data_IF_556199916167
#
_entry.id   IF_556199916167
#
_cell.length_a   1.000
_cell.length_b   1.000
_cell.length_c   1.000
_cell.angle_alpha   90.00
_cell.angle_beta   90.00
_cell.angle_gamma   90.00
#
_symmetry.space_group_name_H-M   'P 1'
#
loop_
_entity.id
_entity.type
_entity.pdbx_description
1 polymer ?
#
# COMPACT_ATOMS: atom_id res chain seq x y z
N UNK A 1 22.52 -13.13 -15.71
CA UNK A 1 22.08 -14.52 -15.60
C UNK A 1 21.06 -14.87 -14.52
N UNK A 2 20.37 -15.90 -14.75
CA UNK A 2 19.46 -16.77 -13.93
C UNK A 2 20.69 -17.33 -13.14
N UNK A 3 20.22 -16.93 -11.67
CA UNK A 3 20.36 -18.09 -10.37
C UNK A 3 20.19 -19.26 -10.58
N UNK A 4 20.87 -20.20 -10.56
CA UNK A 4 20.52 -21.49 -10.33
C UNK A 4 20.44 -21.89 -8.81
N UNK A 5 18.84 -21.49 -8.73
CA UNK A 5 18.77 -22.14 -7.49
C UNK A 5 17.83 -23.17 -7.31
N UNK A 6 17.48 -24.31 -6.55
CA UNK A 6 16.76 -25.38 -6.97
C UNK A 6 15.35 -25.07 -5.72
N UNK A 7 14.12 -25.03 -5.61
CA UNK A 7 13.70 -24.15 -6.65
C UNK A 7 13.81 -23.10 -6.89
N UNK A 8 13.77 -22.89 -8.77
CA UNK A 8 14.08 -21.61 -9.41
C UNK A 8 12.95 -20.22 -8.61
N UNK A 9 13.49 -19.38 -8.39
CA UNK A 9 12.78 -18.21 -7.18
C UNK A 9 11.80 -17.27 -8.39
N UNK A 10 10.75 -17.57 -8.20
CA UNK A 10 9.95 -16.69 -9.46
C UNK A 10 9.30 -15.44 -8.35
N UNK A 11 9.14 -13.87 -8.92
CA UNK A 11 8.46 -13.05 -8.10
C UNK A 11 7.05 -12.85 -8.86
N UNK A 12 5.60 -12.99 -8.54
CA UNK A 12 4.74 -12.72 -9.47
C UNK A 12 4.60 -11.03 -8.75
N UNK A 13 4.48 -9.78 -10.08
CA UNK A 13 4.55 -8.39 -9.46
C UNK A 13 3.78 -7.61 -10.61
N UNK A 14 2.98 -6.86 -10.54
CA UNK A 14 2.94 -5.92 -11.26
C UNK A 14 3.91 -5.27 -12.00
N UNK A 15 4.09 -4.93 -13.42
CA UNK A 15 4.71 -3.92 -13.83
C UNK A 15 4.42 -2.72 -14.43
N UNK A 16 3.06 -2.94 -14.41
CA UNK A 16 2.41 -1.83 -15.75
C UNK A 16 0.65 -1.49 -14.32
N UNK A 17 1.06 -0.32 -14.07
CA UNK A 17 -0.32 -0.16 -13.37
C UNK A 17 -1.27 0.91 -14.63
N UNK A 18 -2.90 0.62 -13.92
CA UNK A 18 -3.97 1.51 -14.39
C UNK A 18 -3.87 3.42 -14.09
N UNK A 19 -4.26 3.88 -15.19
CA UNK A 19 -4.23 4.69 -15.12
C UNK A 19 -5.97 5.35 -13.69
N UNK A 20 -6.90 4.92 -14.03
CA UNK A 20 -7.86 4.34 -12.53
C UNK A 20 -8.02 2.92 -12.21
N UNK A 21 -7.71 2.87 -10.80
CA UNK A 21 -7.61 1.86 -9.74
C UNK A 21 -9.38 1.25 -10.26
N UNK A 22 -10.35 2.10 -10.42
CA UNK A 22 -11.22 1.93 -9.91
C UNK A 22 -12.30 1.66 -11.14
N UNK A 23 -11.78 2.48 -12.31
CA UNK A 23 -12.71 2.01 -13.31
C UNK A 23 -12.06 0.92 -14.56
N UNK A 24 -10.96 0.13 -14.26
CA UNK A 24 -10.00 -0.43 -14.83
C UNK A 24 -10.15 -1.65 -14.67
N UNK A 25 -9.93 -2.16 -13.42
CA UNK A 25 -9.80 -3.43 -12.94
C UNK A 25 -10.88 -3.83 -12.09
N UNK A 26 -11.30 -4.85 -13.20
CA UNK A 26 -12.15 -5.48 -13.82
C UNK A 26 -12.63 -6.75 -12.56
N UNK A 27 -11.36 -7.30 -12.54
CA UNK A 27 -11.55 -8.60 -11.77
C UNK A 27 -11.32 -8.71 -10.45
N UNK A 28 -11.95 -9.19 -9.65
CA UNK A 28 -11.57 -9.05 -7.79
C UNK A 28 -9.97 -9.73 -7.53
N UNK A 29 -9.90 -10.79 -8.38
CA UNK A 29 -8.84 -11.16 -8.10
C UNK A 29 -7.72 -10.28 -9.13
N UNK A 30 -7.32 -9.73 -9.77
CA UNK A 30 -7.04 -8.58 -10.16
C UNK A 30 -6.22 -7.60 -9.32
N UNK A 31 -7.83 -7.44 -8.06
CA UNK A 31 -7.85 -5.91 -7.32
C UNK A 31 -6.92 -6.55 -5.99
N UNK A 32 -7.48 -7.98 -5.82
CA UNK A 32 -6.84 -8.41 -4.69
C UNK A 32 -4.97 -8.46 -4.90
N UNK A 33 -4.63 -8.98 -6.23
CA UNK A 33 -3.52 -8.88 -6.31
C UNK A 33 -2.77 -7.61 -6.39
N UNK A 34 -3.09 -6.58 -7.24
CA UNK A 34 -2.58 -4.87 -6.82
C UNK A 34 -2.43 -4.63 -5.12
N UNK A 35 -3.38 -5.21 -4.45
CA UNK A 35 -3.35 -5.08 -2.98
C UNK A 35 -2.34 -5.54 -2.42
N UNK A 36 -1.85 -6.83 -2.67
CA UNK A 36 -1.37 -7.20 -2.16
C UNK A 36 0.33 -7.76 -2.78
N UNK A 37 0.42 -6.99 -4.01
CA UNK A 37 1.63 -6.76 -4.12
C UNK A 37 1.93 -5.40 -3.54
N UNK A 38 1.42 -4.77 -2.75
CA UNK A 38 1.68 -2.98 -1.73
C UNK A 38 3.15 -2.72 -1.82
N UNK A 39 3.60 -4.28 -1.36
CA UNK A 39 4.89 -4.33 -1.21
C UNK A 39 5.95 -3.46 -2.01
N UNK A 40 5.67 -3.74 -3.09
CA UNK A 40 6.32 -2.87 -4.31
C UNK A 40 5.71 -1.86 -4.66
N UNK A 41 4.15 -1.38 -5.01
CA UNK A 41 3.56 0.25 -4.89
C UNK A 41 4.15 0.86 -4.01
N UNK A 42 3.94 0.37 -2.53
CA UNK A 42 5.07 1.22 -1.30
C UNK A 42 6.22 1.65 -1.72
N UNK A 43 7.11 1.91 -2.51
CA UNK A 43 8.55 2.29 -2.88
C UNK A 43 8.81 2.79 -1.61
N UNK A 44 10.32 3.09 -1.02
CA UNK A 44 10.95 3.21 0.03
C UNK A 44 11.23 4.71 0.27
N UNK A 45 10.82 5.67 -1.13
CA UNK A 45 11.23 7.04 -1.28
C UNK A 45 9.86 8.29 -0.86
N UNK A 46 8.75 7.43 -0.66
CA UNK A 46 7.41 7.96 -0.24
C UNK A 46 7.49 8.45 0.63
N UNK A 47 6.76 10.32 1.20
CA UNK A 47 6.64 10.63 2.58
C UNK A 47 5.15 10.87 2.27
N UNK A 48 4.62 10.00 3.57
CA UNK A 48 3.38 9.67 3.80
C UNK A 48 2.52 10.77 4.68
N UNK A 49 1.85 11.28 4.31
CA UNK A 49 1.13 12.06 6.00
C UNK A 49 0.51 11.39 6.61
N UNK A 50 0.66 11.29 8.04
CA UNK A 50 0.15 10.67 9.26
C UNK A 50 -1.26 10.02 9.13
N UNK A 51 -2.00 10.62 8.41
CA UNK A 51 -3.20 10.59 8.14
C UNK A 51 -3.75 9.67 7.68
N UNK A 52 -3.00 9.96 6.06
CA UNK A 52 -3.11 8.96 4.78
C UNK A 52 -2.78 7.57 5.16
N UNK A 53 -1.31 7.48 5.61
CA UNK A 53 -0.87 6.06 6.32
C UNK A 53 -2.02 5.13 7.63
N UNK A 54 -2.96 6.16 8.52
CA UNK A 54 -3.59 5.82 9.10
C UNK A 54 -4.97 5.34 8.41
N UNK A 55 -4.82 5.74 7.60
CA UNK A 55 -6.48 5.51 7.33
C UNK A 55 -6.37 4.42 6.00
N UNK A 56 -5.26 4.26 5.32
CA UNK A 56 -4.78 2.98 4.45
C UNK A 56 -4.85 1.80 5.40
N UNK A 57 -4.10 2.13 6.56
CA UNK A 57 -4.15 0.96 7.57
C UNK A 57 -5.46 0.67 7.77
N UNK A 58 -6.29 1.00 8.03
CA UNK A 58 -7.43 0.53 8.13
C UNK A 58 -8.64 0.11 7.32
N UNK A 59 -8.33 0.71 6.24
CA UNK A 59 -8.72 -0.17 5.05
C UNK A 59 -8.05 -1.64 5.25
N UNK A 60 -6.59 -2.14 4.74
CA UNK A 60 -5.88 -2.59 5.56
C UNK A 60 -6.50 -3.93 6.17
N UNK A 61 -6.51 -3.51 7.35
CA UNK A 61 -7.16 -4.59 8.00
C UNK A 61 -8.69 -4.15 8.05
N UNK A 62 -9.81 -4.01 7.91
CA UNK A 62 -11.17 -4.29 7.04
C UNK A 62 -11.15 -5.02 5.99
N UNK A 63 -10.04 -5.04 5.04
CA UNK A 63 -9.73 -6.40 3.98
C UNK A 63 -9.53 -7.44 4.68
N UNK A 64 -8.76 -6.95 5.65
CA UNK A 64 -8.15 -8.74 6.21
C UNK A 64 -9.50 -9.37 7.14
N UNK A 65 -9.43 -8.15 8.10
CA UNK A 65 -10.55 -8.78 9.26
C UNK A 65 -12.09 -8.57 8.95
N UNK A 66 -12.64 -7.63 8.14
CA UNK A 66 -14.05 -7.62 7.98
C UNK A 66 -14.24 -6.43 8.99
N UNK A 67 -15.72 -6.86 9.76
CA UNK A 67 -15.97 -5.48 10.54
C UNK A 67 -15.53 -5.72 11.51
N UNK A 68 -15.06 -4.43 12.49
CA UNK A 68 -14.44 -4.33 14.04
C UNK A 68 -15.67 -5.25 14.76
N UNK A 69 -15.05 -5.97 15.49
CA UNK A 69 -15.28 -6.33 16.75
C UNK A 69 -14.85 -6.45 17.69
N UNK A 70 -15.62 -5.46 18.53
CA UNK A 70 -14.40 -5.65 20.45
C UNK A 70 -14.15 -6.78 20.86
N UNK A 71 -15.14 -7.57 21.34
CA UNK A 71 -14.89 -8.85 21.88
C UNK A 71 -13.46 -9.99 21.07
N UNK A 72 -13.97 -9.75 19.34
CA UNK A 72 -12.33 -10.49 18.79
C UNK A 72 -11.16 -9.55 19.00
N UNK A 73 -11.25 -8.07 18.29
CA UNK A 73 -10.22 -7.29 17.87
C UNK A 73 -9.37 -6.50 19.77
N UNK A 74 -9.01 -7.67 20.22
CA UNK A 74 -8.44 -6.22 21.26
C UNK A 74 -7.59 -5.76 20.98
N UNK A 75 -6.64 -5.04 22.14
CA UNK A 75 -5.37 -4.25 22.06
C UNK A 75 -4.54 -5.07 22.12
N UNK A 76 -3.39 -5.23 20.45
CA UNK A 76 -2.37 -5.62 20.09
C UNK A 76 -2.78 -6.60 19.17
N UNK A 77 -4.39 -7.15 19.13
CA UNK A 77 -4.36 -8.09 17.77
C UNK A 77 -3.62 -7.47 16.67
N UNK A 78 -3.29 -6.20 16.34
CA UNK A 78 -2.66 -5.97 15.11
C UNK A 78 -0.93 -5.81 15.28
N UNK A 79 -0.55 -6.15 16.41
CA UNK A 79 0.54 -6.02 17.10
C UNK A 79 1.73 -6.88 16.03
N UNK A 80 1.11 -8.25 15.68
CA UNK A 80 1.72 -9.08 14.45
C UNK A 80 1.40 -8.31 12.92
N UNK A 81 1.05 -7.65 13.25
CA UNK A 81 0.66 -6.96 11.16
C UNK A 81 1.46 -6.45 10.44
N UNK A 82 1.89 -6.84 9.04
CA UNK A 82 2.71 -5.36 8.87
C UNK A 82 1.62 -4.19 8.45
N UNK A 83 0.89 -4.08 9.05
CA UNK A 83 -0.24 -2.96 8.17
C UNK A 83 0.26 -1.80 7.10
N UNK A 84 1.13 -0.47 8.03
CA UNK A 84 1.74 -0.03 7.43
C UNK A 84 3.31 -0.35 6.91
N UNK A 85 4.06 0.22 6.17
CA UNK A 85 5.46 0.38 6.00
C UNK A 85 6.50 0.64 7.33
N UNK A 86 6.96 -0.04 7.70
CA UNK A 86 7.72 0.34 8.91
C UNK A 86 8.54 1.76 8.73
N UNK A 87 9.02 2.38 7.85
CA UNK A 87 9.64 3.01 7.54
C UNK A 87 8.71 4.19 7.48
N UNK A 88 7.69 4.13 7.29
CA UNK A 88 6.05 5.28 7.19
C UNK A 88 6.77 5.36 8.58
N UNK A 89 6.22 4.05 9.44
CA UNK A 89 6.33 4.32 11.02
C UNK A 89 7.33 5.21 11.82
N UNK A 90 8.19 4.78 11.18
CA UNK A 90 9.54 5.55 11.64
C UNK A 90 10.22 7.22 11.16
N UNK A 91 9.20 7.51 10.00
CA UNK A 91 9.27 8.98 9.94
C UNK A 91 8.46 9.63 10.53
N UNK A 92 7.40 9.20 11.68
CA UNK A 92 6.53 9.17 12.65
C UNK A 92 6.46 9.26 13.56
N UNK A 93 6.58 10.29 14.53
CA UNK A 93 6.96 10.08 16.22
C UNK A 93 5.55 9.61 16.96
N UNK A 94 4.92 8.50 16.42
CA UNK A 94 3.76 7.70 17.12
C UNK A 94 4.89 6.48 17.58
N UNK A 95 4.00 5.83 18.50
CA UNK A 95 4.17 4.52 18.90
C UNK A 95 3.26 3.37 17.97
N UNK A 96 3.82 2.33 18.22
CA UNK A 96 3.24 1.19 17.60
C UNK A 96 1.21 1.31 18.15
N UNK A 97 1.01 1.22 19.20
CA UNK A 97 0.11 1.24 20.20
C UNK A 97 -0.93 2.36 19.47
N UNK A 98 0.00 3.88 19.21
CA UNK A 98 -0.65 4.59 19.03
C UNK A 98 -1.30 4.61 17.47
N UNK A 99 -0.48 3.90 16.86
CA UNK A 99 -1.01 3.73 14.96
C UNK A 99 -2.25 3.10 15.11
N UNK A 100 -2.01 1.71 15.85
CA UNK A 100 -3.35 0.96 16.22
C UNK A 100 -4.68 1.71 16.61
N UNK A 101 -4.59 2.22 17.74
CA UNK A 101 -5.67 2.92 18.19
C UNK A 101 -6.15 3.96 17.47
N UNK A 102 -5.35 4.46 16.61
CA UNK A 102 -5.97 5.64 15.63
C UNK A 102 -6.59 4.72 14.06
N UNK A 103 -5.97 3.71 13.92
CA UNK A 103 -6.22 2.71 12.61
C UNK A 103 -7.73 2.07 13.39
N UNK A 104 -7.78 1.64 14.29
CA UNK A 104 -9.01 0.93 15.44
C UNK A 104 -10.07 1.77 14.93
N UNK A 105 -9.84 3.10 15.41
CA UNK A 105 -11.18 4.16 15.21
C UNK A 105 -11.53 4.48 14.32
N UNK A 106 -10.93 4.27 12.96
CA UNK A 106 -11.32 4.50 11.45
C UNK A 106 -11.99 3.03 10.89
N UNK A 107 -11.53 1.91 11.47
CA UNK A 107 -12.12 0.59 11.14
C UNK A 107 -13.38 0.35 12.04
N UNK A 108 -14.01 0.93 13.02
CA UNK A 108 -15.20 1.01 13.50
C UNK A 108 -16.14 1.87 12.48
N UNK A 109 -15.77 3.10 12.14
CA UNK A 109 -16.33 3.56 10.67
C UNK A 109 -16.54 2.96 9.54
N UNK A 110 -15.49 2.11 9.44
CA UNK A 110 -15.69 1.34 8.22
C UNK A 110 -16.79 -0.05 8.54
N UNK A 111 -17.87 -0.23 9.54
CA UNK A 111 -18.67 -0.99 9.67
C UNK A 111 -19.57 -1.27 8.63
N UNK A 112 -19.37 -2.77 8.43
CA UNK A 112 -20.63 -2.70 7.34
C UNK A 112 -20.09 -3.33 5.61
N UNK A 113 -19.00 -2.42 5.71
CA UNK A 113 -17.73 -2.71 4.35
C UNK A 113 -17.80 -3.78 3.69
N UNK A 114 -17.68 -4.57 3.10
CA UNK A 114 -17.09 -5.81 1.88
C UNK A 114 -16.01 -5.56 2.31
N UNK A 115 -15.11 -6.70 2.48
CA UNK A 115 -13.92 -6.85 1.98
C UNK A 115 -13.19 -6.32 0.66
N UNK A 116 -14.20 -7.06 -0.26
CA UNK A 116 -13.56 -6.36 -1.54
C UNK A 116 -13.94 -4.73 -1.86
N UNK A 117 -14.69 -3.99 -1.21
CA UNK A 117 -14.79 -2.60 -1.20
C UNK A 117 -14.10 -2.07 -0.44
N UNK A 118 -13.25 -2.25 0.99
CA UNK A 118 -11.73 -2.11 1.20
C UNK A 118 -10.75 -2.31 0.70
N UNK A 119 -10.84 -3.11 -0.04
CA UNK A 119 -9.59 -3.35 -0.97
C UNK A 119 -9.54 -2.31 -2.40
N UNK A 120 -10.84 -2.33 -2.59
CA UNK A 120 -10.82 -1.10 -3.86
C UNK A 120 -10.77 0.62 -3.47
N UNK A 121 -11.01 0.57 -2.53
CA UNK A 121 -11.05 2.10 -1.21
C UNK A 121 -9.57 1.91 -0.65
N UNK A 122 -8.63 1.23 -0.78
CA UNK A 122 -7.29 1.15 -0.47
C UNK A 122 -6.89 1.62 -1.67
N UNK A 123 -7.13 0.88 -2.84
CA UNK A 123 -6.56 0.91 -4.19
C UNK A 123 -6.90 2.66 -4.91
N UNK A 124 -7.93 3.19 -4.66
CA UNK A 124 -8.15 4.46 -4.69
C UNK A 124 -7.38 5.34 -4.46
N UNK A 125 -7.22 5.39 -2.79
CA UNK A 125 -6.21 6.28 -2.33
C UNK A 125 -4.64 6.36 -2.67
N UNK A 126 -4.17 4.91 -2.35
CA UNK A 126 -3.05 4.72 -3.46
C UNK A 126 -2.28 5.41 -4.52
N UNK A 127 -3.72 5.76 -5.03
CA UNK A 127 -3.16 6.06 -6.57
C UNK A 127 -3.15 7.74 -6.55
N UNK A 128 -3.66 8.11 -5.48
CA UNK A 128 -3.14 9.54 -5.44
C UNK A 128 -2.24 10.09 -4.91
N UNK A 129 -0.71 9.19 -4.58
CA UNK A 129 0.21 9.38 -3.63
C UNK A 129 0.96 9.85 -5.46
N UNK A 130 1.95 10.99 -4.86
CA UNK A 130 2.76 11.58 -5.63
C UNK A 130 3.57 10.44 -6.36
N UNK A 131 4.23 9.43 -5.53
CA UNK A 131 5.05 8.41 -6.75
C UNK A 131 4.46 7.18 -6.91
N UNK A 132 3.08 7.12 -6.75
CA UNK A 132 2.11 5.48 -7.04
C UNK A 132 2.71 5.36 -8.70
N UNK A 133 2.83 4.39 -9.07
CA UNK A 133 2.98 3.54 -10.08
C UNK A 133 4.28 4.04 -11.06
N UNK A 134 5.10 5.26 -10.23
CA UNK A 134 6.70 5.77 -10.90
C UNK A 134 7.50 4.92 -10.69
N UNK A 135 8.46 4.68 -12.06
CA UNK A 135 9.28 3.82 -11.91
C UNK A 135 10.64 5.17 -12.21
N UNK A 136 11.18 5.29 -11.47
CA UNK A 136 12.33 6.35 -10.80
C UNK A 136 13.73 6.06 -11.88
N UNK A 137 14.25 6.93 -12.76
CA UNK A 137 16.00 6.38 -12.74
C UNK A 137 16.71 7.19 -13.11
N UNK A 138 17.84 7.58 -12.47
CA UNK A 138 19.07 8.34 -12.07
C UNK A 138 19.48 8.52 -13.52
N UNK A 139 19.36 10.04 -13.86
CA UNK A 139 19.70 10.70 -15.47
C UNK A 139 20.39 11.38 -15.25
N UNK A 140 21.51 11.71 -16.11
CA UNK A 140 22.40 12.93 -16.10
C UNK A 140 22.46 13.49 -17.59
N UNK A 141 21.99 15.42 -17.44
CA UNK A 141 22.03 15.99 -18.62
C UNK A 141 22.87 16.64 -19.15
N UNK A 142 22.95 16.59 -20.77
CA UNK A 142 23.92 17.44 -21.35
C UNK A 142 25.33 18.66 -20.41
N UNK A 143 24.80 19.19 -19.36
CA UNK A 143 25.29 20.26 -18.60
C UNK A 143 26.11 19.16 -17.59
N UNK A 144 25.92 17.50 -17.25
CA UNK A 144 26.45 17.19 -16.19
C UNK A 144 25.49 17.12 -14.82
N UNK A 145 24.29 17.71 -15.00
CA UNK A 145 23.62 17.67 -13.53
C UNK A 145 23.06 16.59 -13.25
N UNK A 146 23.27 15.75 -12.33
CA UNK A 146 22.08 14.24 -12.04
C UNK A 146 20.94 15.15 -11.61
N UNK A 147 19.84 14.43 -12.26
CA UNK A 147 18.20 13.95 -11.88
C UNK A 147 17.83 13.17 -12.09
N UNK A 148 16.20 12.95 -11.87
CA UNK A 148 15.82 11.54 -11.88
C UNK A 148 14.48 11.78 -13.17
N UNK A 149 14.46 10.39 -13.59
CA UNK A 149 13.28 10.51 -14.47
C UNK A 149 12.26 9.38 -14.02
N UNK A 150 11.30 10.12 -13.59
CA UNK A 150 9.88 8.97 -13.21
C UNK A 150 9.56 8.92 -14.68
N UNK A 151 9.38 7.60 -14.92
CA UNK A 151 8.83 6.82 -15.72
C UNK A 151 7.33 6.15 -14.85
N UNK A 152 5.57 6.52 -15.22
CA UNK A 152 4.64 6.13 -14.89
C UNK A 152 3.45 5.66 -16.35
N UNK A 153 2.26 5.49 -15.81
CA UNK A 153 1.20 5.04 -16.97
C UNK A 153 0.72 6.59 -17.43
N UNK A 154 0.63 7.44 -17.45
CA UNK A 154 -0.20 8.94 -17.63
C UNK A 154 0.70 9.75 -18.48
N UNK A 155 -0.09 9.21 -19.71
CA UNK A 155 0.64 9.82 -20.97
C UNK A 155 0.62 11.68 -21.17
#
# INVERSE_FOLDING_TARGET
>A
EVRQENPLQFKFWAKLYPEDMSEELIQDITQKLFFWVKEGILSDEIYWPPETAVLLGSFTVQAKFGDYNKEVHKSGCLSSERLIPQRVMDKHKLTRDQWEERMQVWHEEHRGMLKDNATLEYLKIAQDLEMYGINNFEITNKRGTDLWLGVDALD
#
